data_IF_993754163726
#
_entry.id   IF_993754163726
#
_cell.length_a   1.000
_cell.length_b   1.000
_cell.length_c   1.000
_cell.angle_alpha   90.00
_cell.angle_beta   90.00
_cell.angle_gamma   90.00
#
_symmetry.space_group_name_H-M   'P 1'
#
loop_
_entity.id
_entity.type
_entity.pdbx_description
1 polymer ?
#
# COMPACT_ATOMS: atom_id res chain seq x y z
N UNK A 1 -19.31 -27.91 -12.44
CA UNK A 1 -18.58 -27.18 -11.49
C UNK A 1 -19.14 -27.45 -10.15
N UNK A 2 -18.35 -27.91 -9.33
CA UNK A 2 -19.26 -28.58 -8.21
C UNK A 2 -19.37 -27.14 -7.33
N UNK A 3 -20.74 -26.91 -7.15
CA UNK A 3 -21.57 -25.82 -6.53
C UNK A 3 -21.36 -26.25 -5.12
N UNK A 4 -19.88 -26.07 -4.48
CA UNK A 4 -19.78 -25.82 -3.04
C UNK A 4 -19.95 -24.62 -2.36
N UNK A 5 -20.38 -23.99 -1.33
CA UNK A 5 -20.92 -22.34 -1.46
C UNK A 5 -19.41 -21.76 -0.98
N UNK A 6 -17.70 -22.73 -0.81
CA UNK A 6 -16.70 -22.21 -0.92
C UNK A 6 -16.42 -21.59 -2.13
N UNK A 7 -16.86 -22.57 -3.12
CA UNK A 7 -16.44 -22.01 -4.28
C UNK A 7 -17.36 -20.64 -4.78
N UNK A 8 -18.62 -20.85 -4.64
CA UNK A 8 -19.35 -19.83 -4.42
C UNK A 8 -18.83 -18.23 -3.83
N UNK A 9 -18.45 -18.62 -2.59
CA UNK A 9 -17.48 -17.50 -1.67
C UNK A 9 -16.53 -17.01 -2.27
N UNK A 10 -15.64 -17.49 -3.10
CA UNK A 10 -14.76 -17.06 -3.63
C UNK A 10 -14.60 -17.27 -4.75
N UNK A 11 -15.26 -17.13 -6.00
CA UNK A 11 -15.82 -16.43 -7.48
C UNK A 11 -16.34 -14.68 -6.76
N UNK A 12 -17.33 -14.87 -5.75
CA UNK A 12 -17.92 -13.36 -5.71
C UNK A 12 -16.44 -12.20 -5.17
N UNK A 13 -16.27 -13.24 -4.00
CA UNK A 13 -14.63 -12.28 -3.76
C UNK A 13 -13.78 -12.12 -4.95
N UNK A 14 -13.42 -13.17 -5.59
CA UNK A 14 -12.51 -12.83 -7.29
C UNK A 14 -13.15 -11.44 -7.86
N UNK A 15 -14.48 -11.95 -8.33
CA UNK A 15 -15.04 -10.82 -9.33
C UNK A 15 -14.95 -9.33 -8.08
N UNK A 16 -15.30 -9.36 -6.82
CA UNK A 16 -15.20 -8.26 -6.25
C UNK A 16 -13.60 -7.64 -6.71
N UNK A 17 -12.99 -8.21 -6.39
CA UNK A 17 -11.12 -7.84 -6.00
C UNK A 17 -10.72 -7.27 -7.35
N UNK A 18 -10.94 -8.60 -8.40
CA UNK A 18 -10.87 -7.91 -10.18
C UNK A 18 -11.71 -6.50 -10.62
N UNK A 19 -12.58 -6.30 -10.30
CA UNK A 19 -13.49 -5.10 -10.39
C UNK A 19 -12.79 -4.00 -9.51
N UNK A 20 -12.41 -4.17 -8.52
CA UNK A 20 -10.97 -3.06 -7.95
C UNK A 20 -10.03 -3.04 -7.90
N UNK A 21 -9.38 -3.92 -8.96
CA UNK A 21 -7.72 -3.36 -9.21
C UNK A 21 -8.26 -3.62 -10.63
N UNK A 22 -8.88 -3.53 -11.65
CA UNK A 22 -8.91 -2.96 -13.17
C UNK A 22 -9.42 -1.38 -12.94
N UNK A 23 -9.35 -0.68 -11.84
CA UNK A 23 -10.22 0.81 -11.84
C UNK A 23 -8.85 2.18 -11.97
N UNK A 24 -8.59 2.94 -12.58
CA UNK A 24 -8.09 3.81 -12.80
C UNK A 24 -8.49 5.01 -12.06
N UNK A 25 -9.83 4.76 -11.97
CA UNK A 25 -10.82 5.87 -11.20
C UNK A 25 -11.96 5.46 -10.16
N UNK A 26 -11.86 5.95 -8.95
CA UNK A 26 -12.60 5.75 -7.82
C UNK A 26 -13.44 6.73 -7.54
N UNK A 27 -15.09 6.69 -7.96
CA UNK A 27 -16.31 7.10 -7.04
C UNK A 27 -16.74 6.63 -6.35
N UNK A 28 -16.55 6.63 -5.01
CA UNK A 28 -16.91 6.07 -3.57
C UNK A 28 -18.41 5.30 -3.75
N UNK A 29 -18.94 6.47 -4.59
CA UNK A 29 -20.55 6.64 -4.18
C UNK A 29 -21.41 6.23 -5.67
N UNK A 30 -21.01 5.44 -6.61
CA UNK A 30 -21.34 4.98 -7.89
C UNK A 30 -22.34 3.27 -8.13
N UNK A 31 -22.54 3.10 -9.62
CA UNK A 31 -23.38 2.09 -9.73
C UNK A 31 -22.09 0.95 -9.35
N UNK A 32 -21.04 0.77 -9.74
CA UNK A 32 -19.79 -0.13 -9.47
C UNK A 32 -19.65 -0.24 -8.21
N UNK A 33 -19.84 1.33 -7.66
CA UNK A 33 -19.45 0.69 -5.81
C UNK A 33 -20.67 0.02 -4.95
N UNK A 34 -21.77 0.10 -5.94
CA UNK A 34 -22.95 -0.74 -5.18
C UNK A 34 -22.73 -2.35 -5.89
N UNK A 35 -21.92 -2.41 -7.17
CA UNK A 35 -21.72 -3.52 -7.74
C UNK A 35 -20.96 -4.78 -6.51
N UNK A 36 -19.84 -3.70 -6.30
CA UNK A 36 -18.82 -4.61 -5.62
C UNK A 36 -19.79 -5.08 -4.06
N UNK A 37 -19.79 -3.82 -3.72
CA UNK A 37 -21.02 -3.78 -2.23
C UNK A 37 -21.76 -5.37 -2.36
N UNK A 38 -22.47 -5.26 -3.43
CA UNK A 38 -23.48 -6.86 -3.74
C UNK A 38 -22.62 -7.76 -3.93
N UNK A 39 -21.53 -8.02 -4.58
CA UNK A 39 -20.60 -9.13 -4.46
C UNK A 39 -20.08 -9.39 -3.14
N UNK A 40 -19.17 -8.52 -2.36
CA UNK A 40 -18.72 -8.92 -1.11
C UNK A 40 -20.28 -9.16 -0.05
N UNK A 41 -21.60 -8.53 -0.23
CA UNK A 41 -22.67 -9.69 0.44
C UNK A 41 -22.73 -10.84 0.31
N UNK A 42 -22.60 -11.14 -1.50
CA UNK A 42 -22.87 -12.80 -1.78
C UNK A 42 -22.06 -13.53 -1.25
N UNK A 43 -20.54 -12.88 -1.78
CA UNK A 43 -19.59 -13.48 -1.08
C UNK A 43 -19.63 -14.18 0.63
N UNK A 44 -19.77 -13.25 1.29
CA UNK A 44 -20.07 -13.36 2.82
C UNK A 44 -21.05 -14.27 2.96
N UNK A 45 -22.09 -14.28 2.65
CA UNK A 45 -23.52 -15.32 2.61
C UNK A 45 -22.41 -16.30 2.28
N UNK A 46 -22.10 -17.03 1.65
CA UNK A 46 -21.80 -18.30 0.92
C UNK A 46 -20.42 -18.84 1.81
N UNK A 47 -19.66 -17.80 2.40
CA UNK A 47 -18.69 -18.04 3.10
C UNK A 47 -18.92 -18.57 4.83
N UNK A 48 -20.06 -17.85 4.88
CA UNK A 48 -20.51 -18.12 6.35
C UNK A 48 -21.47 -19.78 5.90
N UNK A 49 -21.90 -19.90 4.77
CA UNK A 49 -22.88 -20.85 4.88
C UNK A 49 -22.26 -22.20 4.74
N UNK A 50 -20.73 -22.32 4.59
CA UNK A 50 -19.90 -23.77 4.65
C UNK A 50 -19.79 -24.03 6.03
N UNK A 51 -19.78 -22.15 6.91
CA UNK A 51 -19.43 -22.98 8.81
C UNK A 51 -20.43 -23.45 9.21
N UNK A 52 -21.55 -23.45 8.66
CA UNK A 52 -23.46 -24.11 9.00
C UNK A 52 -23.39 -25.25 8.23
N UNK A 53 -22.72 -25.60 7.33
CA UNK A 53 -22.90 -26.69 6.47
C UNK A 53 -21.91 -27.74 6.60
N UNK A 54 -21.30 -27.59 7.37
CA UNK A 54 -19.81 -28.83 8.10
C UNK A 54 -20.94 -29.30 9.08
N UNK A 55 -20.54 -30.94 8.81
CA UNK A 55 -21.18 -31.97 9.28
C UNK A 55 -22.17 -32.38 10.46
N UNK A 56 -21.16 -31.25 11.74
CA UNK A 56 -21.07 -31.59 13.05
C UNK A 56 -22.80 -31.31 13.41
N UNK A 57 -23.79 -30.92 12.30
CA UNK A 57 -25.38 -31.07 12.76
C UNK A 57 -25.92 -32.33 13.01
N UNK A 58 -24.91 -33.56 12.71
CA UNK A 58 -25.40 -34.88 12.81
C UNK A 58 -24.95 -35.76 14.26
N UNK A 59 -23.17 -34.81 14.45
CA UNK A 59 -22.68 -35.55 15.46
C UNK A 59 -22.91 -34.45 16.80
N UNK A 60 -23.24 -33.57 17.19
CA UNK A 60 -23.34 -32.62 17.48
C UNK A 60 -22.47 -31.79 18.96
N UNK A 61 -21.09 -31.85 17.52
CA UNK A 61 -20.38 -31.52 17.99
C UNK A 61 -19.94 -30.11 17.01
N UNK A 62 -19.67 -29.68 17.21
CA UNK A 62 -18.36 -28.44 16.39
C UNK A 62 -17.92 -29.32 15.32
N UNK A 63 -17.31 -29.05 14.21
CA UNK A 63 -16.45 -30.06 13.13
C UNK A 63 -14.92 -29.09 13.20
N UNK A 64 -14.16 -29.84 12.93
CA UNK A 64 -13.04 -29.01 13.34
C UNK A 64 -12.68 -27.55 12.26
N UNK A 65 -12.15 -26.78 12.33
CA UNK A 65 -12.18 -25.31 11.82
C UNK A 65 -11.71 -25.46 9.84
N UNK A 66 -12.79 -25.37 9.26
CA UNK A 66 -12.49 -25.87 8.29
C UNK A 66 -11.44 -24.40 7.33
N UNK A 67 -9.78 -25.39 7.32
CA UNK A 67 -8.67 -24.41 6.81
C UNK A 67 -8.61 -24.66 5.47
N UNK A 68 -8.84 -23.89 4.47
CA UNK A 68 -8.30 -24.26 3.05
C UNK A 68 -7.79 -23.19 2.55
N UNK A 69 -7.32 -23.09 0.95
CA UNK A 69 -6.32 -22.18 0.24
C UNK A 69 -7.41 -21.10 0.30
N UNK A 70 -8.77 -21.49 -0.41
CA UNK A 70 -10.05 -20.96 -1.02
C UNK A 70 -10.61 -20.04 0.15
N UNK A 71 -10.75 -20.61 1.71
CA UNK A 71 -10.71 -19.93 2.59
C UNK A 71 -10.17 -18.64 2.68
N UNK A 72 -9.03 -18.74 3.22
CA UNK A 72 -7.93 -17.39 3.39
C UNK A 72 -7.82 -16.90 2.74
N UNK A 73 -7.68 -16.94 0.91
CA UNK A 73 -7.88 -16.40 0.11
C UNK A 73 -9.33 -15.19 -0.17
N UNK A 74 -10.34 -16.03 0.09
CA UNK A 74 -11.94 -15.34 0.40
C UNK A 74 -11.68 -13.90 1.48
N UNK A 75 -10.78 -14.33 2.33
CA UNK A 75 -10.49 -13.44 3.45
C UNK A 75 -9.98 -12.36 2.90
N UNK A 76 -8.61 -12.75 2.53
CA UNK A 76 -8.15 -11.60 1.99
C UNK A 76 -8.15 -10.88 1.11
N UNK A 77 -9.26 -11.55 0.19
CA UNK A 77 -9.61 -10.38 -1.37
C UNK A 77 -10.83 -9.70 -0.48
N UNK A 78 -11.85 -10.04 0.38
CA UNK A 78 -13.14 -9.46 0.87
C UNK A 78 -12.21 -8.60 2.08
N UNK A 79 -11.22 -8.32 2.64
CA UNK A 79 -10.38 -7.47 3.15
C UNK A 79 -10.47 -6.18 2.75
N UNK A 80 -9.40 -6.36 1.10
CA UNK A 80 -9.42 -5.48 0.37
C UNK A 80 -10.26 -4.80 -0.06
N UNK A 81 -11.20 -5.68 -0.05
CA UNK A 81 -12.60 -4.53 -0.79
C UNK A 81 -13.28 -4.05 0.30
N UNK A 82 -13.82 -4.24 1.28
CA UNK A 82 -14.14 -3.95 1.84
C UNK A 82 -13.52 -2.38 2.50
N UNK A 83 -12.46 -2.81 3.07
CA UNK A 83 -11.06 -1.58 3.13
C UNK A 83 -11.71 -0.30 1.98
N UNK A 84 -11.10 -0.47 1.06
CA UNK A 84 -11.66 0.51 0.06
C UNK A 84 -13.16 0.86 -0.29
N UNK A 85 -14.23 0.02 0.44
CA UNK A 85 -15.33 0.40 0.25
C UNK A 85 -15.32 1.57 1.79
N UNK A 86 -14.15 1.54 2.58
CA UNK A 86 -13.95 2.59 3.57
C UNK A 86 -14.66 2.18 4.71
N UNK A 87 -14.79 0.83 5.34
CA UNK A 87 -15.10 -0.12 6.59
C UNK A 87 -13.83 -0.58 6.86
N UNK A 88 -12.88 -0.14 7.78
CA UNK A 88 -11.44 -0.38 8.14
C UNK A 88 -11.94 -1.31 8.91
N UNK A 89 -12.78 -1.38 10.09
CA UNK A 89 -12.97 -2.25 11.15
C UNK A 89 -13.56 -3.89 10.54
N UNK A 90 -14.42 -3.52 9.37
CA UNK A 90 -14.76 -4.60 9.03
C UNK A 90 -13.66 -5.59 8.44
N UNK A 91 -12.56 -4.95 7.64
CA UNK A 91 -11.94 -5.83 6.95
C UNK A 91 -10.74 -5.78 7.51
N UNK A 92 -10.83 -5.45 8.78
CA UNK A 92 -9.64 -5.72 9.98
C UNK A 92 -10.16 -6.91 10.45
N UNK A 93 -11.23 -7.28 10.54
CA UNK A 93 -11.82 -8.37 11.22
C UNK A 93 -11.88 -9.39 10.06
N UNK A 94 -12.87 -9.26 9.13
CA UNK A 94 -12.36 -10.26 7.81
C UNK A 94 -11.04 -10.83 7.80
N UNK A 95 -9.80 -10.07 7.80
CA UNK A 95 -8.36 -10.58 7.55
C UNK A 95 -7.97 -11.41 8.48
N UNK A 96 -8.15 -10.72 9.76
CA UNK A 96 -7.90 -11.27 11.33
C UNK A 96 -8.20 -12.78 11.22
N UNK A 97 -9.76 -13.12 10.51
CA UNK A 97 -10.19 -14.41 10.43
C UNK A 97 -9.09 -15.49 9.89
N UNK A 98 -8.77 -14.29 8.36
CA UNK A 98 -7.79 -15.64 7.61
C UNK A 98 -6.32 -15.61 8.43
N UNK A 99 -5.92 -14.40 9.00
CA UNK A 99 -4.86 -14.70 9.77
C UNK A 99 -4.86 -15.94 10.82
N UNK A 100 -5.83 -15.39 11.44
CA UNK A 100 -6.39 -17.01 12.26
C UNK A 100 -6.11 -18.66 11.68
N UNK A 101 -6.97 -18.17 10.77
CA UNK A 101 -6.45 -19.55 10.41
C UNK A 101 -5.48 -19.78 9.27
N UNK A 102 -4.29 -19.39 9.62
CA UNK A 102 -2.75 -19.43 8.97
C UNK A 102 -2.62 -19.90 10.10
N UNK A 103 -2.38 -19.27 11.09
CA UNK A 103 -1.85 -19.46 12.52
C UNK A 103 -2.31 -21.01 13.52
N UNK A 104 -3.50 -21.78 12.53
CA UNK A 104 -3.93 -22.79 13.12
C UNK A 104 -3.26 -23.39 12.49
N UNK A 105 -2.62 -23.33 11.04
CA UNK A 105 -1.89 -24.79 10.00
C UNK A 105 -0.76 -25.17 10.56
N UNK A 106 -0.30 -23.98 11.47
CA UNK A 106 1.19 -24.10 12.65
C UNK A 106 2.33 -24.72 11.08
N UNK A 107 2.37 -23.60 10.15
CA UNK A 107 2.57 -23.58 8.76
C UNK A 107 4.80 -23.39 9.51
N UNK A 108 4.62 -23.07 10.54
CA UNK A 108 6.39 -23.20 11.23
C UNK A 108 6.73 -24.65 11.63
N UNK A 109 6.25 -25.21 11.75
CA UNK A 109 6.33 -26.66 12.67
C UNK A 109 5.64 -27.99 11.68
N UNK A 110 4.69 -28.13 10.42
CA UNK A 110 4.54 -28.88 10.28
C UNK A 110 3.64 -28.70 8.63
N UNK A 111 3.59 -29.07 7.93
CA UNK A 111 3.69 -29.03 6.52
C UNK A 111 2.08 -29.20 6.66
N UNK A 112 1.09 -29.15 5.65
CA UNK A 112 -0.18 -28.88 5.43
C UNK A 112 -0.53 -30.29 4.73
N UNK A 113 -1.37 -31.00 5.48
CA UNK A 113 -1.82 -32.32 5.16
C UNK A 113 -2.86 -32.35 3.92
N UNK A 114 -2.26 -32.85 2.73
CA UNK A 114 -3.32 -32.58 1.78
C UNK A 114 -2.49 -32.09 0.04
N UNK A 115 -3.11 -32.58 -0.66
CA UNK A 115 -2.62 -32.17 -2.52
C UNK A 115 -1.84 -31.24 -2.66
N UNK A 116 -1.78 -30.47 -2.34
CA UNK A 116 -1.50 -28.66 -2.56
C UNK A 116 -0.22 -28.46 -2.03
N UNK A 117 0.68 -28.10 -3.11
CA UNK A 117 1.94 -27.63 -3.18
C UNK A 117 2.54 -26.66 -1.27
N UNK A 118 3.47 -26.91 -0.96
CA UNK A 118 4.12 -26.17 -0.05
C UNK A 118 4.34 -24.36 -0.24
N UNK A 119 4.31 -24.29 -1.35
CA UNK A 119 4.88 -23.03 -2.02
C UNK A 119 3.60 -21.99 -2.27
N UNK A 120 2.57 -22.81 -2.53
CA UNK A 120 0.96 -22.12 -2.59
C UNK A 120 0.88 -21.60 -1.20
N UNK A 121 0.97 -22.72 0.06
CA UNK A 121 0.66 -22.30 1.32
C UNK A 121 1.97 -20.78 1.80
N UNK A 122 3.02 -20.82 1.63
CA UNK A 122 3.86 -19.98 1.80
C UNK A 122 3.55 -18.69 1.04
N UNK A 123 3.12 -18.67 0.21
CA UNK A 123 2.88 -17.69 -0.80
C UNK A 123 1.09 -16.97 -0.22
N UNK A 124 0.42 -17.50 0.21
CA UNK A 124 -0.73 -17.15 1.14
C UNK A 124 -0.43 -16.80 2.13
N UNK A 125 0.65 -17.05 3.27
CA UNK A 125 1.28 -16.60 4.20
C UNK A 125 1.74 -15.45 4.32
N UNK A 126 2.30 -15.13 2.96
CA UNK A 126 3.16 -14.21 2.57
C UNK A 126 2.28 -12.96 2.69
N UNK A 127 1.26 -13.70 1.27
CA UNK A 127 0.46 -12.69 1.05
C UNK A 127 -0.47 -11.95 2.54
N UNK A 128 -1.33 -12.97 3.29
CA UNK A 128 -1.80 -13.01 4.67
C UNK A 128 -0.61 -11.92 5.42
N UNK A 129 0.74 -11.78 5.84
CA UNK A 129 1.42 -11.18 6.72
C UNK A 129 1.35 -9.61 5.90
N UNK A 130 2.02 -9.41 4.52
CA UNK A 130 2.12 -7.92 3.94
C UNK A 130 0.57 -7.10 4.14
N UNK A 131 -0.82 -7.68 4.04
CA UNK A 131 -1.82 -7.34 4.33
C UNK A 131 -1.88 -6.67 5.55
N UNK A 132 -1.52 -7.76 6.72
CA UNK A 132 -1.71 -7.37 8.37
C UNK A 132 -0.60 -6.29 8.66
N UNK A 133 0.28 -6.85 7.95
CA UNK A 133 1.16 -5.26 8.36
C UNK A 133 1.16 -4.31 7.81
N UNK A 134 0.70 -3.78 6.59
CA UNK A 134 -0.42 -3.16 6.11
C UNK A 134 -1.52 -2.26 7.08
N UNK A 135 -1.98 -3.31 7.44
CA UNK A 135 -3.16 -2.78 8.38
C UNK A 135 -2.69 -2.26 9.57
N UNK A 136 -1.18 -2.77 9.77
CA UNK A 136 -0.77 -2.77 11.42
C UNK A 136 -0.57 -1.13 11.69
N UNK A 137 -0.47 -0.58 10.10
CA UNK A 137 0.04 1.32 10.15
C UNK A 137 -1.32 1.81 10.47
N UNK A 138 -2.72 1.32 10.10
CA UNK A 138 -3.84 1.93 10.20
C UNK A 138 -3.76 1.81 11.55
N UNK A 139 -4.88 2.81 12.41
CA UNK A 139 -4.48 3.17 13.72
C UNK A 139 -5.41 2.00 14.05
N UNK A 140 -4.98 1.48 14.97
CA UNK A 140 -5.50 0.66 16.42
C UNK A 140 -5.24 -0.74 16.56
N UNK A 141 -4.52 -1.41 15.11
CA UNK A 141 -4.54 -2.64 15.05
C UNK A 141 -3.18 -3.19 15.21
N UNK A 142 -2.86 -4.96 16.13
CA UNK A 142 -1.68 -5.25 16.17
C UNK A 142 -1.67 -6.23 15.63
N UNK A 143 -0.39 -6.47 14.20
CA UNK A 143 0.25 -7.73 13.80
C UNK A 143 -0.07 -8.37 14.97
N UNK A 144 0.17 -9.83 14.41
CA UNK A 144 -0.04 -11.36 14.86
C UNK A 144 1.34 -12.14 14.06
N UNK A 145 0.72 -12.13 12.78
CA UNK A 145 1.83 -13.08 11.92
C UNK A 145 3.37 -12.64 12.27
N UNK A 146 4.35 -13.90 13.04
CA UNK A 146 5.55 -13.45 13.08
C UNK A 146 6.15 -13.84 11.69
N UNK A 147 7.07 -13.92 11.14
CA UNK A 147 7.61 -14.28 10.10
C UNK A 147 8.05 -15.57 9.94
N UNK A 148 7.90 -15.87 8.61
CA UNK A 148 7.94 -17.82 8.51
C UNK A 148 9.51 -18.21 8.90
N UNK A 149 9.93 -19.18 9.57
CA UNK A 149 11.10 -19.52 10.05
C UNK A 149 11.32 -20.37 8.63
N UNK A 150 10.93 -20.52 7.88
CA UNK A 150 11.87 -21.32 6.38
C UNK A 150 12.17 -20.37 5.58
N UNK A 151 12.43 -18.75 6.32
CA UNK A 151 12.36 -17.20 4.77
C UNK A 151 11.40 -17.36 4.11
N UNK A 152 11.68 -16.52 2.72
CA UNK A 152 10.99 -16.14 2.04
C UNK A 152 10.39 -17.32 1.31
N UNK A 153 9.52 -17.85 0.44
CA UNK A 153 8.53 -18.34 -0.39
C UNK A 153 9.67 -19.66 -1.31
N UNK A 154 9.69 -20.21 -0.81
CA UNK A 154 10.34 -21.74 -1.96
C UNK A 154 9.86 -21.71 -3.29
N UNK A 155 11.14 -21.79 -4.48
CA UNK A 155 10.80 -21.25 -5.87
C UNK A 155 9.42 -22.07 -6.33
N UNK A 156 8.23 -21.73 -6.93
CA UNK A 156 7.51 -22.25 -7.03
C UNK A 156 7.66 -22.54 -8.97
N UNK A 157 7.98 -23.72 -9.63
CA UNK A 157 8.25 -23.58 -10.90
C UNK A 157 6.69 -23.55 -11.49
N UNK A 158 5.65 -23.43 -10.79
CA UNK A 158 4.03 -23.54 -11.64
C UNK A 158 4.06 -22.38 -11.75
N UNK A 159 4.80 -21.22 -11.75
CA UNK A 159 4.60 -20.13 -12.02
C UNK A 159 5.54 -19.59 -12.46
N UNK A 160 5.20 -18.17 -14.11
CA UNK A 160 6.43 -17.30 -14.27
C UNK A 160 7.96 -16.88 -13.05
N UNK A 161 8.96 -16.87 -13.77
CA UNK A 161 10.24 -16.59 -12.78
C UNK A 161 9.94 -15.08 -12.15
N UNK A 162 9.41 -13.97 -13.37
CA UNK A 162 9.36 -13.11 -12.55
C UNK A 162 8.19 -12.58 -11.86
N UNK A 163 7.03 -13.37 -12.17
CA UNK A 163 6.08 -13.47 -10.95
C UNK A 163 6.61 -14.01 -9.48
N UNK A 164 7.15 -14.60 -9.77
CA UNK A 164 8.32 -15.52 -8.07
C UNK A 164 9.26 -14.40 -7.41
N UNK A 165 9.95 -13.39 -8.43
CA UNK A 165 10.45 -12.62 -8.08
C UNK A 165 10.06 -11.28 -7.74
N UNK A 166 8.91 -11.06 -8.23
CA UNK A 166 8.59 -9.43 -8.22
C UNK A 166 7.41 -10.28 -6.57
N UNK A 167 7.07 -10.77 -6.19
CA UNK A 167 6.69 -11.13 -5.70
C UNK A 167 7.28 -11.60 -3.53
N UNK A 168 8.74 -12.11 -4.07
CA UNK A 168 9.51 -12.43 -3.12
C UNK A 168 10.29 -11.04 -2.67
N UNK A 169 10.52 -10.11 -4.07
CA UNK A 169 10.88 -8.41 -3.52
C UNK A 169 9.91 -7.60 -2.60
N UNK A 170 8.67 -7.78 -3.21
CA UNK A 170 7.28 -7.49 -2.12
C UNK A 170 7.58 -8.09 -0.74
N UNK A 171 7.70 -9.32 -0.47
CA UNK A 171 7.57 -9.56 0.75
C UNK A 171 9.02 -9.21 1.68
N UNK A 172 9.91 -9.14 0.69
CA UNK A 172 11.51 -8.46 1.65
C UNK A 172 10.92 -6.61 1.94
N UNK A 173 10.32 -6.13 1.21
CA UNK A 173 9.91 -4.32 1.29
C UNK A 173 8.78 -4.42 2.72
N UNK A 174 7.95 -5.56 2.43
CA UNK A 174 7.27 -5.51 4.21
C UNK A 174 7.81 -6.01 5.19
N UNK A 175 8.98 -6.35 4.88
CA UNK A 175 9.75 -7.44 5.95
C UNK A 175 10.58 -6.12 6.72
N UNK A 176 10.55 -4.53 6.20
CA UNK A 176 10.94 -3.79 6.87
C UNK A 176 10.24 -3.34 7.87
N UNK A 177 8.74 -3.51 7.64
CA UNK A 177 7.72 -3.06 9.03
C UNK A 177 7.83 -3.99 10.36
N UNK A 178 9.17 -4.30 10.68
CA UNK A 178 9.16 -4.83 11.98
C UNK A 178 8.83 -4.64 12.90
N UNK A 179 9.01 -5.48 14.27
CA UNK A 179 7.80 -5.17 15.26
C UNK A 179 8.28 -4.04 15.79
N UNK A 180 9.56 -3.78 15.96
CA UNK A 180 10.25 -2.58 16.54
C UNK A 180 10.04 -1.13 15.24
N UNK A 181 9.84 -1.05 14.07
CA UNK A 181 9.12 -0.15 13.17
C UNK A 181 7.43 -0.06 13.53
N UNK A 182 7.06 -1.24 14.43
CA UNK A 182 5.39 -1.25 14.25
C UNK A 182 5.09 -0.03 15.74
N UNK A 183 6.29 -0.51 16.27
CA UNK A 183 5.71 -0.19 18.07
C UNK A 183 6.25 1.02 17.62
N UNK A 184 7.33 1.92 17.36
CA UNK A 184 7.67 3.14 17.34
C UNK A 184 6.27 3.67 16.56
N UNK A 185 5.77 3.49 15.04
CA UNK A 185 4.67 3.98 14.31
C UNK A 185 3.76 4.51 15.43
N UNK A 186 3.02 3.37 16.33
CA UNK A 186 2.24 3.25 17.20
C UNK A 186 2.18 4.62 18.55
N UNK A 187 3.58 4.69 19.19
CA UNK A 187 3.98 5.63 19.91
C UNK A 187 3.92 7.16 19.26
N UNK A 188 4.23 7.40 17.78
CA UNK A 188 3.70 8.18 17.41
C UNK A 188 2.58 8.90 17.42
N UNK A 189 1.62 7.71 17.12
CA UNK A 189 0.24 8.53 17.25
C UNK A 189 -0.16 8.64 18.32
N UNK A 190 0.07 7.77 19.18
CA UNK A 190 -0.17 7.64 20.75
C UNK A 190 0.32 7.35 21.67
N UNK A 191 1.00 8.36 22.18
CA UNK A 191 2.00 8.75 22.73
C UNK A 191 1.33 8.05 24.49
N UNK A 192 0.73 6.79 24.65
CA UNK A 192 0.58 6.08 25.85
C UNK A 192 1.33 4.93 25.56
N UNK A 193 1.78 4.70 24.49
CA UNK A 193 2.10 3.62 23.78
C UNK A 193 3.92 3.15 24.08
N UNK A 194 4.24 2.43 24.73
CA UNK A 194 5.70 2.22 25.63
C UNK A 194 6.55 2.07 23.89
N UNK A 195 7.85 2.63 23.33
CA UNK A 195 8.45 2.30 22.70
C UNK A 195 9.73 2.74 23.18
N UNK A 196 11.12 1.67 22.92
CA UNK A 196 12.40 2.37 23.37
C UNK A 196 12.71 3.34 22.60
N UNK A 197 14.36 4.14 22.77
CA UNK A 197 14.62 5.22 22.11
C UNK A 197 15.01 4.49 20.58
N UNK A 198 14.43 5.05 19.92
CA UNK A 198 14.59 5.27 18.25
C UNK A 198 16.24 5.48 18.32
N UNK A 199 17.25 4.77 17.24
CA UNK A 199 18.19 5.30 17.79
C UNK A 199 18.67 5.29 15.50
N UNK A 200 19.58 6.45 15.72
CA UNK A 200 20.10 6.64 14.25
C UNK A 200 20.50 5.82 13.43
N UNK A 201 21.59 4.83 14.14
CA UNK A 201 21.73 3.58 13.31
C UNK A 201 20.82 2.41 12.74
N UNK A 202 19.67 2.52 13.74
CA UNK A 202 18.86 1.75 13.13
C UNK A 202 17.75 2.61 11.69
N UNK A 203 17.57 3.48 11.57
CA UNK A 203 17.12 4.41 10.48
C UNK A 203 18.24 4.83 9.66
N UNK A 204 19.36 4.42 9.67
CA UNK A 204 20.52 3.92 8.56
C UNK A 204 20.53 2.56 8.02
N UNK A 205 20.56 1.40 9.15
CA UNK A 205 20.57 0.54 8.26
C UNK A 205 18.97 0.13 7.64
N UNK A 206 17.73 0.53 7.96
CA UNK A 206 16.64 0.56 7.94
C UNK A 206 16.90 1.07 6.02
N UNK A 207 17.39 2.61 5.80
CA UNK A 207 17.14 2.72 4.70
C UNK A 207 18.60 2.33 3.54
N UNK A 208 19.49 1.68 4.12
CA UNK A 208 20.78 0.82 3.78
C UNK A 208 19.69 -0.77 3.21
N UNK A 209 19.04 -1.10 4.00
CA UNK A 209 18.32 -2.49 3.88
C UNK A 209 17.36 -2.03 2.71
N UNK A 210 16.90 -0.56 2.19
CA UNK A 210 16.16 -0.71 0.85
C UNK A 210 16.64 -0.50 -0.53
N UNK A 211 17.89 0.25 0.04
CA UNK A 211 18.75 0.54 -0.92
C UNK A 211 19.39 -0.90 -1.74
N UNK A 212 20.15 -1.41 -1.05
CA UNK A 212 20.17 -3.22 -0.89
C UNK A 212 19.47 -4.14 -1.84
N UNK A 213 17.58 -3.84 -1.48
CA UNK A 213 16.97 -4.28 -2.30
C UNK A 213 16.62 -3.84 -3.33
N UNK A 214 16.78 -2.51 -3.70
CA UNK A 214 16.65 -1.98 -5.28
C UNK A 214 17.92 -2.55 -5.82
N UNK A 215 18.51 -2.69 -5.10
CA UNK A 215 20.24 -2.95 -6.22
C UNK A 215 20.03 -4.68 -6.18
N UNK A 216 19.75 -5.29 -5.70
CA UNK A 216 19.23 -7.02 -5.59
C UNK A 216 18.08 -7.34 -6.59
N UNK A 217 17.34 -6.41 -6.69
CA UNK A 217 16.14 -6.71 -7.58
C UNK A 217 16.63 -6.55 -9.16
N UNK A 218 17.35 -5.46 -9.10
CA UNK A 218 17.60 -5.01 -10.61
C UNK A 218 18.72 -6.43 -11.37
N UNK A 219 19.58 -6.77 -10.22
CA UNK A 219 20.24 -8.07 -10.64
C UNK A 219 19.82 -9.09 -10.86
N UNK A 220 19.19 -9.28 -9.84
CA UNK A 220 18.16 -10.47 -10.02
C UNK A 220 17.53 -10.63 -11.37
N UNK A 221 16.76 -9.44 -11.15
CA UNK A 221 16.15 -9.41 -12.93
C UNK A 221 17.15 -8.89 -14.25
N UNK A 222 17.80 -8.74 -14.21
CA UNK A 222 19.47 -8.95 -15.15
C UNK A 222 19.67 -10.21 -15.27
N UNK A 223 19.87 -11.24 -14.44
CA UNK A 223 19.73 -12.62 -14.70
C UNK A 223 18.91 -12.98 -14.84
N UNK A 224 17.91 -13.22 -15.09
CA UNK A 224 16.30 -13.98 -15.79
C UNK A 224 16.92 -13.53 -17.42
N UNK A 225 16.74 -11.58 -17.41
CA UNK A 225 16.91 -11.46 -18.88
C UNK A 225 18.44 -12.27 -19.72
N UNK A 226 19.33 -12.34 -18.85
CA UNK A 226 20.43 -12.78 -19.47
C UNK A 226 20.13 -14.70 -19.79
N UNK A 227 19.42 -15.09 -18.57
CA UNK A 227 18.86 -16.36 -19.26
C UNK A 227 17.83 -16.33 -20.44
N UNK A 228 17.53 -15.44 -21.40
CA UNK A 228 16.14 -15.40 -22.13
C UNK A 228 14.64 -15.75 -21.37
N UNK A 229 14.27 -15.20 -20.36
CA UNK A 229 13.35 -15.17 -19.63
C UNK A 229 12.68 -13.48 -19.36
N UNK A 230 11.48 -13.49 -19.14
CA UNK A 230 10.78 -12.23 -18.86
C UNK A 230 11.15 -11.39 -17.60
N UNK A 231 11.91 -10.32 -18.03
CA UNK A 231 11.97 -9.06 -16.92
C UNK A 231 10.45 -9.35 -16.32
N UNK A 232 10.67 -8.24 -14.96
CA UNK A 232 10.13 -7.89 -14.20
C UNK A 232 8.24 -7.20 -15.48
N UNK A 233 7.46 -7.24 -14.88
CA UNK A 233 6.56 -6.12 -15.93
C UNK A 233 6.37 -4.93 -15.43
N UNK A 234 5.92 -3.85 -16.20
CA UNK A 234 5.39 -2.19 -15.49
C UNK A 234 4.94 -2.35 -14.29
N UNK A 235 3.72 -3.11 -14.24
CA UNK A 235 2.59 -3.12 -12.74
C UNK A 235 3.78 -3.77 -11.97
N UNK A 236 4.39 -4.49 -11.90
CA UNK A 236 5.83 -5.19 -10.92
C UNK A 236 6.46 -4.36 -10.75
N UNK A 237 7.24 -3.80 -11.84
CA UNK A 237 8.26 -2.38 -11.28
C UNK A 237 7.93 -1.58 -10.79
N UNK A 238 6.47 -0.74 -10.78
CA UNK A 238 5.56 0.29 -10.39
C UNK A 238 5.62 -0.11 -8.76
N UNK A 239 4.85 -1.39 -8.40
CA UNK A 239 4.66 -2.07 -7.66
C UNK A 239 6.01 -1.65 -6.00
N UNK A 240 6.66 -2.05 -6.62
CA UNK A 240 8.04 -2.36 -5.52
C UNK A 240 8.49 -0.73 -5.59
N UNK A 241 8.92 -0.07 -7.08
CA UNK A 241 9.54 1.09 -6.45
C UNK A 241 8.94 2.36 -5.62
N UNK A 242 7.66 1.96 -5.81
CA UNK A 242 6.45 2.99 -4.65
C UNK A 242 6.35 2.49 -3.54
N UNK A 243 6.49 1.61 -3.29
CA UNK A 243 6.29 0.53 -2.20
C UNK A 243 7.62 0.95 -1.54
N UNK A 244 9.07 1.04 -2.26
CA UNK A 244 10.13 0.99 -1.71
C UNK A 244 9.77 2.66 -1.33
N UNK A 245 9.87 3.53 -2.05
CA UNK A 245 10.00 4.95 -1.63
C UNK A 245 9.22 5.81 -0.76
N UNK A 246 7.71 4.93 -0.13
CA UNK A 246 6.82 5.28 0.90
C UNK A 246 7.43 4.39 1.87
N UNK A 247 8.22 3.32 1.78
CA UNK A 247 8.82 2.73 3.01
C UNK A 247 10.24 3.90 3.56
N UNK A 248 11.18 3.97 2.36
CA UNK A 248 11.87 5.34 2.67
C UNK A 248 11.32 6.81 3.45
N UNK A 249 9.96 6.86 3.02
CA UNK A 249 9.66 7.73 3.69
C UNK A 249 9.18 7.79 5.20
N UNK A 250 8.52 6.52 5.26
CA UNK A 250 8.03 6.56 6.89
C UNK A 250 9.44 6.19 7.98
N UNK A 251 10.49 5.58 7.29
CA UNK A 251 11.67 5.23 7.89
C UNK A 251 11.95 7.01 8.60
N UNK A 252 11.89 8.11 7.48
CA UNK A 252 12.38 8.81 7.81
C UNK A 252 11.49 9.42 8.29
N UNK A 253 9.72 9.62 8.15
CA UNK A 253 8.99 10.18 9.46
C UNK A 253 9.34 9.55 10.52
N UNK A 254 9.50 8.32 11.23
CA UNK A 254 10.31 8.07 12.57
C UNK A 254 11.43 8.94 12.80
N UNK A 255 12.64 9.20 11.80
CA UNK A 255 13.60 9.70 12.23
C UNK A 255 13.57 10.95 12.52
N UNK A 256 12.16 11.94 11.78
CA UNK A 256 11.92 13.14 12.33
C UNK A 256 10.95 13.43 13.40
N UNK A 257 10.01 12.45 13.90
CA UNK A 257 9.36 12.49 15.09
C UNK A 257 10.35 12.12 16.11
N UNK A 258 11.55 11.31 16.33
CA UNK A 258 12.95 10.72 16.99
C UNK A 258 13.20 12.06 17.27
N UNK A 259 13.16 13.15 16.66
CA UNK A 259 14.68 14.22 16.47
C UNK A 259 15.80 14.23 15.89
N UNK A 260 16.04 12.94 14.90
CA UNK A 260 17.60 12.47 14.48
C UNK A 260 18.18 13.47 13.29
N UNK A 261 17.32 13.96 12.77
CA UNK A 261 17.48 14.40 11.74
C UNK A 261 18.97 15.09 12.19
N UNK A 262 19.85 15.59 10.86
CA UNK A 262 20.73 16.36 11.23
C UNK A 262 20.94 17.25 10.45
N UNK A 263 21.72 17.97 9.99
CA UNK A 263 22.33 18.54 8.73
C UNK A 263 23.69 18.10 7.80
N UNK A 264 23.96 17.21 8.37
CA UNK A 264 25.36 16.99 7.69
C UNK A 264 25.72 15.46 8.30
N UNK A 265 24.42 14.16 7.86
CA UNK A 265 24.29 13.07 8.42
C UNK A 265 25.48 12.00 7.64
N UNK A 266 26.04 11.08 8.04
CA UNK A 266 26.64 9.81 7.13
C UNK A 266 25.95 9.30 5.90
N UNK A 267 24.26 9.21 6.75
CA UNK A 267 23.37 8.66 5.65
C UNK A 267 22.94 9.66 5.17
N UNK A 268 22.38 9.87 3.39
CA UNK A 268 21.06 10.89 3.26
C UNK A 268 19.84 10.77 4.18
N UNK A 269 19.54 9.46 4.48
CA UNK A 269 18.13 9.18 5.30
C UNK A 269 17.70 9.84 6.47
N UNK A 270 18.95 10.51 6.98
CA UNK A 270 19.04 11.43 8.25
C UNK A 270 19.03 12.65 8.04
N UNK A 271 19.02 13.31 6.83
CA UNK A 271 18.53 14.80 6.45
C UNK A 271 17.36 15.33 6.40
N UNK A 272 17.18 16.12 6.99
CA UNK A 272 15.66 17.17 6.83
C UNK A 272 15.70 17.17 5.01
N UNK A 273 16.33 17.36 4.08
CA UNK A 273 16.25 17.40 2.77
C UNK A 273 15.79 16.15 1.94
N UNK A 274 16.10 14.86 2.80
CA UNK A 274 15.90 13.39 2.36
C UNK A 274 14.80 13.40 0.97
N UNK A 275 13.73 13.61 1.60
CA UNK A 275 12.39 13.74 0.49
C UNK A 275 12.47 14.35 -0.23
N UNK A 276 13.19 15.69 -0.33
CA UNK A 276 13.16 16.79 -1.61
C UNK A 276 14.03 16.31 -2.51
N UNK A 277 15.29 15.87 -1.71
CA UNK A 277 16.31 15.59 -2.72
C UNK A 277 16.46 14.55 -3.51
N UNK A 278 16.27 13.11 -2.49
CA UNK A 278 16.32 11.19 -2.75
C UNK A 278 15.02 10.76 -3.48
N UNK A 279 13.95 11.09 -2.18
CA UNK A 279 12.65 10.25 -2.50
C UNK A 279 11.96 10.96 -4.21
N UNK A 280 11.87 12.01 -4.01
CA UNK A 280 11.68 13.23 -5.21
C UNK A 280 11.98 12.71 -6.26
N UNK A 281 13.42 12.68 -6.58
CA UNK A 281 14.46 12.24 -8.07
C UNK A 281 13.94 11.08 -8.49
N UNK A 282 13.57 10.03 -7.15
CA UNK A 282 13.41 8.58 -7.72
C UNK A 282 12.35 8.38 -8.27
N UNK A 283 10.90 9.37 -7.61
CA UNK A 283 10.10 9.10 -7.99
C UNK A 283 9.34 9.61 -9.30
N UNK A 284 10.13 10.90 -9.59
CA UNK A 284 10.20 11.25 -10.82
C UNK A 284 10.89 10.56 -12.00
N UNK A 285 11.84 9.79 -11.39
CA UNK A 285 13.03 9.10 -12.39
C UNK A 285 11.67 8.32 -12.86
N UNK A 286 11.34 7.39 -11.98
CA UNK A 286 9.82 6.04 -12.35
C UNK A 286 8.89 6.67 -13.02
N UNK A 287 8.57 7.93 -13.23
CA UNK A 287 7.55 8.38 -13.38
C UNK A 287 8.11 9.11 -15.30
N UNK A 288 8.90 9.27 -15.46
CA UNK A 288 9.08 9.50 -16.81
C UNK A 288 9.95 8.04 -17.64
N UNK A 289 9.77 7.08 -16.63
CA UNK A 289 9.76 5.69 -17.72
C UNK A 289 8.47 4.95 -17.87
N UNK A 290 7.44 5.44 -17.17
CA UNK A 290 6.29 5.23 -17.40
C UNK A 290 5.74 4.72 -18.95
N UNK A 291 5.57 3.40 -19.58
CA UNK A 291 4.97 3.87 -20.83
C UNK A 291 3.16 4.04 -20.51
N UNK A 292 2.70 4.13 -19.48
CA UNK A 292 1.52 4.46 -18.98
C UNK A 292 1.13 5.28 -17.77
N UNK A 293 0.57 6.40 -17.72
CA UNK A 293 -0.09 6.52 -16.19
C UNK A 293 -1.08 5.82 -15.82
N UNK A 294 -1.80 5.02 -16.81
CA UNK A 294 -2.68 4.06 -15.91
C UNK A 294 -2.23 2.81 -15.45
N UNK A 295 -1.20 2.39 -15.76
CA UNK A 295 -0.37 1.44 -14.84
C UNK A 295 0.11 1.50 -13.36
N UNK A 296 -0.23 2.66 -13.09
CA UNK A 296 -0.11 2.95 -11.68
C UNK A 296 -1.53 2.81 -10.99
N UNK A 297 -2.54 3.73 -11.92
CA UNK A 297 -3.75 3.20 -11.82
C UNK A 297 -4.58 1.75 -11.28
N UNK A 298 -3.84 0.82 -11.88
CA UNK A 298 -4.08 -0.45 -11.80
C UNK A 298 -3.96 -1.11 -10.28
N UNK A 299 -3.14 -0.42 -9.75
CA UNK A 299 -2.88 -0.84 -8.39
C UNK A 299 -3.94 -0.51 -7.63
N UNK A 300 -4.87 0.17 -7.99
CA UNK A 300 -5.48 0.72 -7.02
C UNK A 300 -5.78 1.72 -5.85
N UNK A 301 -6.52 1.82 -4.82
CA UNK A 301 -6.69 3.41 -4.02
C UNK A 301 -5.19 2.79 -3.00
N UNK A 302 -4.55 1.68 -2.68
CA UNK A 302 -3.86 1.68 -1.44
C UNK A 302 -1.95 2.09 -2.66
N UNK A 303 -2.11 2.16 -3.79
CA UNK A 303 -0.95 2.51 -4.14
C UNK A 303 -0.96 4.36 -4.49
N UNK A 304 -2.61 4.88 -4.69
CA UNK A 304 -2.15 5.97 -4.45
C UNK A 304 -2.39 6.63 -3.08
N UNK A 305 -2.51 6.02 -2.05
CA UNK A 305 -2.73 6.57 -0.63
C UNK A 305 -0.76 6.62 -0.33
N UNK A 306 0.06 5.48 -0.56
CA UNK A 306 1.36 5.56 -0.70
C UNK A 306 1.61 6.87 -1.30
N UNK A 307 1.34 6.84 -2.82
CA UNK A 307 1.67 8.12 -3.36
C UNK A 307 1.52 9.72 -2.48
N UNK A 308 0.34 9.54 -2.28
CA UNK A 308 -0.26 10.76 -1.50
C UNK A 308 0.53 11.29 -0.31
N UNK A 309 1.26 10.13 0.54
CA UNK A 309 1.86 10.13 1.31
C UNK A 309 3.24 10.68 1.01
N UNK A 310 3.80 10.28 -0.05
CA UNK A 310 5.10 10.45 -0.31
C UNK A 310 5.14 11.90 -0.81
N UNK A 311 3.99 12.18 -1.34
CA UNK A 311 4.02 13.68 -1.91
C UNK A 311 3.81 14.55 -1.43
N UNK A 312 2.79 14.30 0.04
CA UNK A 312 2.66 15.49 1.35
C UNK A 312 3.80 15.64 1.77
N UNK A 313 4.80 14.81 2.23
CA UNK A 313 6.09 14.52 2.87
C UNK A 313 6.86 15.63 2.28
N UNK A 314 6.91 15.23 0.84
CA UNK A 314 7.70 16.85 -0.01
C UNK A 314 7.18 17.96 0.37
N UNK A 315 6.37 17.92 0.11
CA UNK A 315 5.36 19.07 0.08
C UNK A 315 5.66 19.79 1.53
N UNK A 316 5.63 18.96 2.67
CA UNK A 316 5.69 19.45 4.11
C UNK A 316 6.95 20.36 4.15
N UNK A 317 7.80 19.22 3.90
CA UNK A 317 9.32 19.82 3.69
C UNK A 317 9.80 20.93 2.66
N UNK A 318 9.15 21.19 2.02
CA UNK A 318 9.81 22.20 1.22
C UNK A 318 8.32 23.75 1.64
N UNK A 319 7.42 23.55 2.30
CA UNK A 319 6.91 24.78 3.52
C UNK A 319 7.56 25.38 4.22
N UNK A 320 8.69 24.16 4.63
CA UNK A 320 9.21 24.76 6.15
C UNK A 320 9.76 26.39 5.78
N UNK A 321 10.15 27.33 6.46
CA UNK A 321 10.34 28.53 6.62
C UNK A 321 11.64 28.18 6.05
N UNK A 322 12.28 28.92 5.13
CA UNK A 322 13.31 29.44 4.38
C UNK A 322 14.13 30.75 4.68
N UNK A 323 15.22 31.13 4.28
CA UNK A 323 15.50 31.89 4.24
C UNK A 323 16.06 32.75 3.07
N UNK A 324 15.68 34.13 3.13
CA UNK A 324 15.58 34.74 1.51
C UNK A 324 16.69 34.44 0.90
N UNK A 325 17.76 34.15 1.24
CA UNK A 325 18.83 33.72 0.41
C UNK A 325 18.15 32.28 -0.11
N UNK A 326 18.14 31.39 0.78
CA UNK A 326 17.72 30.15 0.26
C UNK A 326 16.39 29.91 -1.06
N UNK A 327 15.18 30.85 -0.73
CA UNK A 327 13.83 31.12 -1.59
C UNK A 327 14.87 31.46 -3.14
N UNK A 328 15.93 32.64 -3.28
CA UNK A 328 16.62 32.66 -4.84
C UNK A 328 17.65 31.71 -5.03
N UNK A 329 17.42 30.54 -4.63
CA UNK A 329 18.81 29.55 -5.34
C UNK A 329 17.70 28.85 -6.27
N UNK A 330 17.95 28.83 -7.17
CA UNK A 330 17.87 28.04 -8.90
C UNK A 330 17.63 26.61 -8.25
N UNK A 331 18.26 25.74 -7.58
CA UNK A 331 17.79 24.68 -6.71
C UNK A 331 16.57 24.72 -6.34
N UNK A 332 16.09 25.58 -5.30
CA UNK A 332 15.05 25.45 -4.61
C UNK A 332 13.52 25.28 -5.85
N UNK A 333 13.61 26.55 -6.61
CA UNK A 333 12.74 26.98 -7.50
C UNK A 333 12.56 25.46 -8.15
N UNK A 334 13.23 24.72 -8.73
CA UNK A 334 13.51 23.34 -9.41
C UNK A 334 12.74 22.76 -8.84
N UNK A 335 12.94 22.39 -6.99
CA UNK A 335 12.57 21.79 -6.26
C UNK A 335 10.51 21.64 -6.08
N UNK A 336 10.28 23.01 -5.66
CA UNK A 336 8.62 23.78 -6.63
C UNK A 336 8.43 23.11 -7.87
N UNK A 337 8.72 23.36 -8.97
CA UNK A 337 8.38 22.52 -9.95
C UNK A 337 8.18 21.16 -9.92
N UNK A 338 9.05 20.36 -9.43
CA UNK A 338 9.11 19.19 -9.19
C UNK A 338 7.87 18.70 -8.64
N UNK A 339 7.40 19.33 -7.25
CA UNK A 339 6.17 19.16 -6.44
C UNK A 339 5.37 19.20 -7.13
N UNK A 340 5.01 20.45 -8.16
CA UNK A 340 3.90 20.75 -8.41
C UNK A 340 3.71 19.73 -9.74
N UNK A 341 4.49 18.92 -10.29
CA UNK A 341 4.39 17.52 -11.54
C UNK A 341 3.94 16.66 -10.54
N UNK A 342 4.55 16.26 -9.31
CA UNK A 342 4.30 15.06 -8.31
C UNK A 342 2.32 15.25 -7.97
N UNK A 343 2.25 16.80 -7.78
CA UNK A 343 0.70 17.33 -7.32
C UNK A 343 -0.51 17.02 -8.54
N UNK A 344 0.46 17.59 -9.51
CA UNK A 344 -0.48 17.43 -11.08
C UNK A 344 -0.55 15.99 -11.44
N UNK A 345 -0.21 14.95 -11.03
CA UNK A 345 0.37 13.84 -11.77
C UNK A 345 -0.94 13.18 -10.63
N UNK A 346 -0.81 13.05 -9.35
CA UNK A 346 -1.30 12.93 -7.85
C UNK A 346 -3.19 12.97 -8.38
N UNK A 347 -3.12 14.54 -8.74
CA UNK A 347 -4.60 14.64 -8.60
C UNK A 347 -5.05 14.26 -10.21
N UNK A 348 -4.57 13.89 -11.20
CA UNK A 348 -5.14 13.25 -12.15
C UNK A 348 -5.95 12.07 -11.69
N UNK A 349 -5.57 11.44 -10.98
CA UNK A 349 -6.24 10.35 -10.33
C UNK A 349 -8.04 10.84 -9.79
N UNK A 350 -8.97 10.49 -9.98
CA UNK A 350 -10.27 10.78 -9.84
C UNK A 350 -10.65 10.46 -7.85
N UNK A 351 -9.59 9.73 -7.73
CA UNK A 351 -9.92 8.58 -6.21
C UNK A 351 -8.91 9.20 -5.43
N UNK A 352 -8.49 10.46 -5.54
CA UNK A 352 -8.01 11.34 -4.14
C UNK A 352 -9.27 12.25 -3.52
N UNK A 353 -9.36 11.54 -2.20
CA UNK A 353 -10.21 12.30 -1.27
C UNK A 353 -10.12 13.90 -1.35
N UNK A 354 -11.08 14.47 -1.06
CA UNK A 354 -11.64 15.51 -1.11
C UNK A 354 -10.61 16.52 -0.21
N UNK A 355 -10.49 15.58 1.47
CA UNK A 355 -9.74 15.99 2.48
C UNK A 355 -7.77 16.22 1.89
N UNK A 356 -7.46 15.44 1.09
CA UNK A 356 -5.87 15.03 0.75
C UNK A 356 -6.45 15.93 -0.43
N UNK A 357 -7.44 16.25 -1.54
CA UNK A 357 -6.39 17.39 -2.12
C UNK A 357 -6.97 18.91 -1.43
N UNK A 358 -7.47 19.40 -0.52
CA UNK A 358 -7.60 20.50 0.28
C UNK A 358 -6.43 20.52 1.16
N UNK A 359 -5.47 19.25 1.43
CA UNK A 359 -4.18 19.37 1.82
C UNK A 359 -3.03 19.79 1.13
N UNK A 360 -3.11 19.49 0.02
CA UNK A 360 -2.22 20.11 -1.05
C UNK A 360 -2.28 20.78 -1.13
N UNK A 361 -3.75 21.81 -1.63
CA UNK A 361 -3.89 22.78 -2.32
C UNK A 361 -3.18 24.12 -1.51
N UNK A 362 -3.73 24.13 0.25
CA UNK A 362 -2.90 24.66 1.19
C UNK A 362 -1.19 24.63 1.38
N UNK A 363 -0.92 23.52 0.98
CA UNK A 363 0.55 23.36 0.69
C UNK A 363 0.87 24.36 -0.19
N UNK A 364 0.35 24.22 -1.44
CA UNK A 364 0.69 24.24 -2.76
C UNK A 364 0.09 26.57 -2.70
N UNK A 365 -0.53 26.98 -2.25
CA UNK A 365 -0.75 28.03 -1.78
C UNK A 365 0.26 28.81 -0.77
N UNK A 366 0.55 27.81 0.04
CA UNK A 366 1.53 28.65 1.21
C UNK A 366 3.16 28.78 -0.31
N UNK A 367 3.07 27.59 -0.74
CA UNK A 367 4.62 28.31 -1.84
C UNK A 367 4.11 29.16 -2.45
N UNK A 368 2.71 29.34 -3.06
CA UNK A 368 2.71 30.36 -4.07
C UNK A 368 3.10 31.73 -3.69
N UNK A 369 2.99 32.15 -2.48
CA UNK A 369 3.40 33.19 -1.63
C UNK A 369 5.10 33.76 -1.28
N UNK A 370 5.64 32.24 -1.34
CA UNK A 370 6.87 32.73 -1.47
C UNK A 370 7.68 32.58 -2.87
N UNK A 371 7.04 31.74 -3.64
CA UNK A 371 7.65 31.65 -5.23
C UNK A 371 6.60 32.72 -6.04
N UNK A 372 6.37 33.96 -6.29
CA UNK A 372 5.46 34.65 -6.70
C UNK A 372 5.87 34.40 -8.78
N UNK A 373 6.94 33.93 -8.33
CA UNK A 373 7.34 33.83 -10.22
C UNK A 373 7.18 32.91 -10.96
N UNK A 374 6.81 31.55 -10.27
CA UNK A 374 6.17 30.07 -10.93
C UNK A 374 4.84 30.31 -11.06
N UNK A 375 4.20 29.68 -11.96
CA UNK A 375 3.06 29.52 -12.82
C UNK A 375 2.22 28.35 -11.89
N UNK A 376 1.19 28.91 -10.84
CA UNK A 376 0.59 27.63 -10.27
C UNK A 376 -0.69 27.68 -10.56
N UNK A 377 -0.78 28.09 -11.62
CA UNK A 377 -2.44 28.59 -12.47
C UNK A 377 -3.08 27.00 -12.85
N UNK A 378 -2.17 26.56 -13.75
CA UNK A 378 -2.59 25.30 -14.54
C UNK A 378 -3.02 24.48 -13.05
N UNK A 379 -2.98 24.34 -12.04
CA UNK A 379 -3.29 23.20 -11.17
C UNK A 379 -4.95 23.66 -10.38
N UNK A 380 -5.22 25.18 -10.70
CA UNK A 380 -6.41 25.24 -9.96
C UNK A 380 -7.97 25.19 -11.13
N UNK A 381 -7.17 24.95 -12.26
CA UNK A 381 -8.53 24.56 -13.85
C UNK A 381 -8.93 23.29 -13.58
N UNK A 382 -7.84 22.08 -13.19
CA UNK A 382 -8.24 20.36 -13.03
C UNK A 382 -9.66 20.65 -11.44
N UNK A 383 -8.80 21.65 -10.83
CA UNK A 383 -9.86 21.44 -9.28
C UNK A 383 -11.33 21.81 -9.93
N UNK A 384 -11.45 22.98 -10.78
CA UNK A 384 -12.83 23.31 -10.94
C UNK A 384 -13.65 22.46 -11.83
N UNK A 385 -12.87 22.18 -13.44
CA UNK A 385 -13.43 21.22 -13.69
C UNK A 385 -13.91 19.44 -13.41
N UNK A 386 -13.10 19.19 -12.42
CA UNK A 386 -13.96 17.92 -10.95
C UNK A 386 -14.56 18.12 -10.49
N UNK A 387 -14.27 19.72 -9.56
CA UNK A 387 -15.58 20.07 -8.99
C UNK A 387 -17.07 20.15 -9.51
N UNK A 388 -16.87 20.95 -10.41
CA UNK A 388 -18.39 20.98 -11.88
C UNK A 388 -18.64 19.70 -11.96
N UNK A 389 -17.75 19.13 -12.46
CA UNK A 389 -18.53 17.32 -12.73
C UNK A 389 -19.34 17.25 -11.61
N UNK A 390 -18.57 16.90 -10.47
CA UNK A 390 -19.57 16.48 -9.11
C UNK A 390 -20.82 17.33 -9.01
N UNK A 391 -21.17 18.60 -8.96
CA UNK A 391 -21.76 19.63 -8.46
C UNK A 391 -22.86 19.43 -9.66
N UNK A 392 -22.94 18.81 -10.67
CA UNK A 392 -23.76 18.56 -11.85
C UNK A 392 -24.75 17.29 -11.72
N UNK A 393 -23.86 16.40 -10.79
CA UNK A 393 -24.05 15.40 -10.71
C UNK A 393 -24.78 15.04 -9.32
N UNK A 394 -25.02 15.95 -8.16
CA UNK A 394 -25.39 15.89 -7.14
C UNK A 394 -25.93 16.95 -6.95
N UNK A 395 -27.48 17.64 -7.32
CA UNK A 395 -28.34 18.89 -7.34
C UNK A 395 -28.48 19.08 -5.91
N UNK A 396 -28.72 18.02 -4.87
CA UNK A 396 -29.51 17.82 -3.77
C UNK A 396 -28.37 18.41 -2.69
N UNK A 397 -27.41 19.24 -2.94
CA UNK A 397 -26.99 18.98 -1.67
C UNK A 397 -26.46 20.59 -1.24
N UNK A 398 -27.19 21.36 -2.53
CA UNK A 398 -28.20 22.98 -2.25
C UNK A 398 -28.95 22.69 -1.23
N UNK A 399 -29.93 22.31 -0.43
CA UNK A 399 -30.85 22.50 0.34
C UNK A 399 -30.72 22.47 1.71
N UNK A 400 -29.50 22.25 1.99
CA UNK A 400 -29.75 22.40 3.49
C UNK A 400 -28.78 22.90 3.81
N UNK A 401 -28.48 24.63 3.70
CA UNK A 401 -28.08 25.61 4.77
C UNK A 401 -28.41 25.79 6.22
#
# INVERSE_FOLDING_TARGET
MDDSAEDAALVHAFGTITINRTRSSWEVHGELATLMANLVRRSMKAYRDVELESDGLQTGTLGPLPVTIKRVLTSIFLSVCILTLGSVNRSFAILREGVTMLQTLHLHHRRPDGGDSVTKWQRLYWEAYMHERHMALEVSFSGTLSTLRTGLPDIDESIPPHIDLGFRRLVNLFLILDDTFVAHWRAQQDPTNDAQELKAEWVEQKQAQLDEDAACTAKEEACLLDRGLSGLSELQHIDLAITRLWLRTLVWQLALSGGLLCSAPTHEGLSLRFPVVSICEELLSLFNQLESVTSVGFHGMGMLKKLFEITSTIADVLTLPLSPEEVQQQNHVSRVQDLLFLVKFLLSFNAIPKQQREYLDGKLETLRNVYTTLDFIDLITTHESASEADARMNPNQQLLS
#
